data_IF_568217768990
#
_entry.id   IF_568217768990
#
_cell.length_a   1.000
_cell.length_b   1.000
_cell.length_c   1.000
_cell.angle_alpha   90.00
_cell.angle_beta   90.00
_cell.angle_gamma   90.00
#
_symmetry.space_group_name_H-M   'P 1'
#
loop_
_entity.id
_entity.type
_entity.pdbx_description
1 polymer ?
#
# COMPACT_ATOMS: atom_id res chain seq x y z
N UNK A 1 9.76 -7.91 -10.67
CA UNK A 1 8.84 -7.19 -10.73
C UNK A 1 7.10 -7.53 -9.66
N UNK A 2 6.81 -8.97 -10.49
CA UNK A 2 5.99 -9.64 -9.03
C UNK A 2 6.48 -9.90 -8.03
N UNK A 3 7.81 -10.61 -7.57
CA UNK A 3 8.32 -10.57 -6.41
C UNK A 3 8.60 -9.03 -5.66
N UNK A 4 8.58 -8.49 -6.42
CA UNK A 4 8.80 -6.55 -5.64
C UNK A 4 7.59 -6.05 -4.97
N UNK A 5 6.49 -6.13 -5.94
CA UNK A 5 5.15 -5.81 -4.83
C UNK A 5 4.47 -6.80 -3.97
N UNK A 6 5.37 -8.13 -4.14
CA UNK A 6 5.10 -9.21 -3.09
C UNK A 6 5.45 -8.74 -1.89
N UNK A 7 7.00 -8.37 -1.71
CA UNK A 7 7.28 -7.79 -0.67
C UNK A 7 7.03 -6.53 -0.44
N UNK A 8 6.96 -5.67 -1.27
CA UNK A 8 6.46 -4.36 -0.71
C UNK A 8 4.89 -4.41 0.23
N UNK A 9 3.96 -5.60 -0.43
CA UNK A 9 2.21 -5.88 0.65
C UNK A 9 2.92 -6.50 1.86
N UNK A 10 4.01 -7.13 1.73
CA UNK A 10 4.47 -7.45 3.68
C UNK A 10 4.91 -6.59 3.80
N UNK A 11 5.37 -5.77 3.55
CA UNK A 11 5.96 -4.05 4.37
C UNK A 11 4.74 -3.51 4.61
N UNK A 12 3.93 -3.17 3.74
CA UNK A 12 2.52 -2.31 4.17
C UNK A 12 2.32 -3.09 5.54
N UNK A 13 1.43 -4.30 5.27
CA UNK A 13 1.11 -5.00 6.74
C UNK A 13 1.81 -5.15 7.53
N UNK A 14 3.08 -5.47 7.68
CA UNK A 14 4.10 -5.08 9.04
C UNK A 14 4.19 -3.91 9.36
N UNK A 15 4.03 -2.75 8.89
CA UNK A 15 3.83 -1.33 9.50
C UNK A 15 2.08 -0.97 9.53
N UNK A 16 1.54 -1.95 9.08
CA UNK A 16 0.14 -1.65 9.50
C UNK A 16 -0.43 -0.03 8.69
N UNK A 17 -0.08 0.03 7.10
CA UNK A 17 0.06 0.98 6.89
C UNK A 17 -1.51 1.31 5.74
N UNK A 18 -2.01 2.13 5.86
CA UNK A 18 -3.33 2.06 4.78
C UNK A 18 -2.64 1.95 3.16
N UNK A 19 -3.82 1.34 2.44
CA UNK A 19 -3.12 1.40 0.90
C UNK A 19 -4.62 1.80 0.19
N UNK A 20 -4.49 1.97 -0.93
CA UNK A 20 -5.79 2.01 -1.94
C UNK A 20 -5.11 2.06 -3.07
N UNK A 21 -5.90 1.16 -3.88
CA UNK A 21 -6.23 1.00 -5.13
C UNK A 21 -6.91 1.32 -6.50
N UNK A 22 -6.72 1.41 -7.54
CA UNK A 22 -7.26 1.84 -8.57
C UNK A 22 -7.32 0.70 -9.73
N UNK A 23 -8.21 0.66 -10.42
CA UNK A 23 -8.29 -0.28 -11.70
C UNK A 23 -8.74 0.29 -13.06
N UNK A 24 -7.74 -0.45 -13.54
CA UNK A 24 -7.73 0.09 -15.23
C UNK A 24 -9.13 0.53 -16.07
N UNK A 25 -10.15 -0.45 -15.74
CA UNK A 25 -11.29 -0.40 -16.24
C UNK A 25 -12.57 0.90 -15.12
N UNK A 26 -11.98 1.46 -13.83
CA UNK A 26 -12.44 2.44 -13.18
C UNK A 26 -11.32 3.69 -12.90
N UNK A 27 -12.56 5.01 -13.07
CA UNK A 27 -11.63 6.52 -13.24
C UNK A 27 -10.72 6.95 -11.41
N UNK A 28 -11.98 5.56 -10.88
CA UNK A 28 -11.93 6.43 -9.36
C UNK A 28 -10.65 5.12 -8.59
N UNK A 29 -10.86 6.09 -7.38
CA UNK A 29 -9.46 5.16 -6.78
C UNK A 29 -10.89 4.77 -5.23
N UNK A 30 -10.00 3.45 -5.16
CA UNK A 30 -10.88 2.67 -4.24
C UNK A 30 -10.40 3.89 -2.60
N UNK A 31 -11.72 3.54 -1.69
CA UNK A 31 -11.23 3.68 -0.24
C UNK A 31 -9.75 3.14 0.36
N UNK A 32 -9.63 3.92 1.28
CA UNK A 32 -8.07 3.60 1.92
C UNK A 32 -8.81 2.39 3.20
N UNK A 33 -8.19 1.43 3.02
CA UNK A 33 -7.69 -0.11 3.79
C UNK A 33 -6.65 -0.11 4.77
N UNK A 34 -6.50 -1.08 5.26
CA UNK A 34 -5.52 -1.51 6.04
C UNK A 34 -5.89 -3.29 6.36
N UNK A 35 -6.74 -4.04 5.41
CA UNK A 35 -7.07 -4.85 5.64
C UNK A 35 -5.85 -6.12 4.80
N UNK A 36 -5.93 -7.47 5.57
CA UNK A 36 -4.86 -8.43 5.20
C UNK A 36 -4.52 -8.20 3.56
N UNK A 37 -3.29 -8.27 3.32
CA UNK A 37 -3.51 -8.21 1.67
C UNK A 37 -2.92 -9.65 2.19
N UNK A 38 -3.37 -10.54 0.74
CA UNK A 38 -2.46 -12.03 0.49
C UNK A 38 -2.38 -11.72 -0.58
N UNK A 39 -0.83 -10.76 -0.48
CA UNK A 39 0.04 -10.39 -2.22
C UNK A 39 0.06 -12.19 -2.83
N UNK A 40 -0.38 -12.54 -3.62
CA UNK A 40 -0.40 -13.22 -4.57
C UNK A 40 0.88 -12.78 -6.05
N UNK A 41 1.46 -13.50 -6.29
CA UNK A 41 1.96 -13.32 -8.05
C UNK A 41 1.23 -12.80 -8.88
N UNK A 42 -0.08 -13.40 -9.08
CA UNK A 42 -0.96 -12.81 -9.79
C UNK A 42 -2.49 -11.87 -9.45
N UNK A 43 -2.44 -12.01 -8.21
CA UNK A 43 -4.04 -10.95 -7.61
C UNK A 43 -3.87 -10.35 -5.98
N UNK A 44 -4.21 -9.41 -6.13
CA UNK A 44 -4.22 -8.86 -4.80
C UNK A 44 -5.50 -9.47 -4.34
N UNK A 45 -5.69 -9.99 -3.01
CA UNK A 45 -6.87 -9.87 -1.99
C UNK A 45 -6.74 -8.35 -0.97
N UNK A 46 -7.97 -7.82 -0.79
CA UNK A 46 -8.12 -6.86 -0.61
C UNK A 46 -9.41 -6.27 0.37
N UNK A 47 -9.99 -5.86 1.52
CA UNK A 47 -11.18 -5.89 1.98
C UNK A 47 -12.27 -5.60 0.92
N UNK A 48 -12.11 -4.97 -0.12
CA UNK A 48 -13.14 -4.87 -1.23
C UNK A 48 -13.53 -6.30 -2.30
N UNK A 49 -12.66 -7.08 -2.49
CA UNK A 49 -12.79 -8.38 -3.15
C UNK A 49 -10.69 -8.74 -3.87
N UNK A 50 -11.18 -9.86 -4.61
CA UNK A 50 -9.76 -9.87 -5.48
C UNK A 50 -9.73 -9.74 -6.58
N UNK A 51 -8.37 -9.35 -6.97
CA UNK A 51 -8.29 -8.29 -8.10
C UNK A 51 -7.02 -8.76 -9.08
N UNK A 52 -7.34 -9.68 -9.97
CA UNK A 52 -6.06 -9.82 -10.86
C UNK A 52 -5.02 -8.39 -11.23
N UNK A 53 -3.53 -8.13 -10.75
CA UNK A 53 -2.34 -7.30 -10.54
C UNK A 53 -2.60 -7.06 -12.07
N UNK A 54 -2.69 -7.87 -13.09
CA UNK A 54 -3.31 -7.12 -14.53
C UNK A 54 -4.40 -5.75 -14.87
N UNK A 55 -5.53 -5.82 -13.55
CA UNK A 55 -6.73 -5.29 -13.86
C UNK A 55 -6.06 -4.25 -12.83
N UNK A 56 -4.72 -4.37 -12.10
CA UNK A 56 -4.89 -2.96 -11.09
C UNK A 56 -3.62 -1.95 -11.91
N UNK A 57 -4.45 -0.32 -12.19
CA UNK A 57 -3.66 0.14 -13.07
C UNK A 57 -2.52 1.45 -11.84
N UNK A 58 -2.93 1.43 -10.50
CA UNK A 58 -2.00 1.81 -9.26
C UNK A 58 -2.42 1.50 -8.41
N UNK A 59 -1.31 1.54 -7.53
CA UNK A 59 -1.46 1.33 -5.65
C UNK A 59 -1.10 2.61 -5.29
N UNK A 60 -1.68 2.74 -4.32
CA UNK A 60 -1.47 4.36 -3.41
C UNK A 60 -1.43 3.73 -2.14
N UNK A 61 -0.17 4.41 -1.04
CA UNK A 61 0.16 3.89 0.24
C UNK A 61 0.12 5.20 0.59
N UNK A 62 -0.48 5.25 1.98
CA UNK A 62 -0.08 6.20 2.99
C UNK A 62 1.29 5.89 3.83
N UNK A 63 1.85 6.19 3.94
CA UNK A 63 3.12 6.68 4.65
C UNK A 63 2.89 6.91 6.01
N UNK A 64 2.05 7.13 6.45
CA UNK A 64 1.74 7.20 8.10
C UNK A 64 0.90 6.17 8.99
N UNK A 65 1.31 5.58 9.43
CA UNK A 65 0.69 4.95 10.33
C UNK A 65 -0.18 5.55 11.57
N UNK A 66 -1.44 5.44 11.74
CA UNK A 66 -2.16 6.07 12.69
C UNK A 66 -2.24 4.73 13.64
N UNK A 67 -1.29 5.07 14.61
CA UNK A 67 -1.26 3.92 15.58
C UNK A 67 -2.30 4.15 17.07
N UNK A 68 -3.29 3.44 17.10
CA UNK A 68 -4.35 3.03 18.63
C UNK A 68 -3.94 2.55 19.81
N UNK A 69 -3.09 2.87 20.28
CA UNK A 69 -2.62 1.73 22.05
C UNK A 69 -3.54 1.73 22.97
N UNK A 70 -4.55 2.55 23.25
CA UNK A 70 -5.76 1.97 23.97
C UNK A 70 -6.61 3.96 23.94
N UNK A 71 -7.75 3.51 24.71
CA UNK A 71 -8.63 4.60 24.84
C UNK A 71 -8.46 6.11 25.25
N UNK A 72 -6.84 6.00 26.87
CA UNK A 72 -6.49 6.98 27.26
C UNK A 72 -5.03 7.38 26.59
N UNK A 73 -4.56 6.79 25.26
CA UNK A 73 -3.49 7.50 25.14
C UNK A 73 -3.58 8.11 23.47
N UNK A 74 -2.96 9.27 22.98
CA UNK A 74 -3.18 10.00 22.19
C UNK A 74 -2.92 8.85 20.95
N UNK A 75 -3.75 9.58 19.64
CA UNK A 75 -3.31 8.61 18.57
C UNK A 75 -1.72 9.01 18.37
N UNK A 76 -0.95 7.79 17.98
CA UNK A 76 0.37 8.21 17.49
C UNK A 76 0.85 8.17 16.02
N UNK A 77 0.56 9.23 15.82
CA UNK A 77 1.37 9.19 14.35
C UNK A 77 3.03 8.94 13.88
N UNK A 78 3.15 8.01 13.23
CA UNK A 78 4.36 7.57 12.96
C UNK A 78 4.28 7.89 11.50
N UNK A 79 6.16 8.71 10.91
CA UNK A 79 5.98 8.57 9.86
C UNK A 79 7.12 6.96 9.09
N UNK A 80 6.71 6.64 7.95
CA UNK A 80 7.34 5.49 7.52
C UNK A 80 7.82 5.96 6.08
N UNK A 81 8.06 7.27 5.55
CA UNK A 81 8.11 7.54 4.63
C UNK A 81 9.93 6.83 3.93
N UNK A 82 10.76 7.48 4.93
CA UNK A 82 12.26 7.20 4.42
C UNK A 82 12.25 5.32 4.65
N UNK A 83 11.50 4.71 5.49
CA UNK A 83 12.16 3.53 5.19
C UNK A 83 11.26 2.86 4.07
N UNK A 84 9.78 3.47 3.47
CA UNK A 84 9.33 2.88 1.99
C UNK A 84 9.71 3.74 1.11
N UNK A 85 10.48 4.60 0.92
CA UNK A 85 11.84 5.08 0.09
C UNK A 85 12.50 3.94 -0.55
N UNK A 86 13.52 3.86 1.16
CA UNK A 86 14.68 2.64 0.69
C UNK A 86 13.60 1.04 0.28
N UNK A 87 12.90 0.41 0.88
CA UNK A 87 11.81 -0.30 -0.08
C UNK A 87 11.93 -0.27 -1.27
N UNK A 88 11.19 0.66 -1.77
CA UNK A 88 10.79 0.80 -3.33
C UNK A 88 12.19 0.93 -3.98
N UNK A 89 13.24 1.62 -3.58
CA UNK A 89 14.27 1.92 -4.47
C UNK A 89 15.30 0.32 -4.46
N UNK A 90 14.77 0.11 -3.41
CA UNK A 90 15.40 -1.93 -3.45
C UNK A 90 15.18 -2.64 -4.37
N UNK A 91 13.22 -2.24 -4.45
CA UNK A 91 12.87 -3.30 -4.76
C UNK A 91 13.13 -3.05 -6.46
N UNK A 92 13.14 -1.18 -7.14
CA UNK A 92 13.34 -1.01 -8.22
C UNK A 92 11.86 -0.65 -9.05
N UNK A 93 10.86 -0.92 -8.42
CA UNK A 93 9.67 0.10 -8.27
C UNK A 93 9.57 1.30 -8.81
N UNK A 94 9.01 1.42 -10.32
CA UNK A 94 8.92 2.85 -10.37
C UNK A 94 7.78 3.77 -9.53
N UNK A 95 7.64 4.55 -8.66
CA UNK A 95 6.81 4.98 -7.58
C UNK A 95 7.30 6.71 -7.85
N UNK A 96 6.00 7.70 -7.58
CA UNK A 96 6.18 9.04 -7.45
C UNK A 96 5.33 8.92 -5.68
N UNK A 97 6.01 10.29 -5.15
CA UNK A 97 5.65 10.57 -4.10
C UNK A 97 4.72 12.08 -3.72
N UNK A 98 3.90 12.04 -3.13
CA UNK A 98 2.58 13.43 -3.05
C UNK A 98 2.49 13.22 -2.33
N UNK A 99 2.34 14.23 -1.03
CA UNK A 99 1.58 14.51 0.16
C UNK A 99 1.70 12.99 0.96
N UNK A 100 2.55 12.47 0.87
CA UNK A 100 3.41 11.26 1.86
C UNK A 100 2.53 10.30 1.19
N UNK A 101 2.27 10.46 0.24
CA UNK A 101 1.36 9.12 -0.63
C UNK A 101 2.71 8.61 -1.27
N UNK A 102 2.43 7.30 -1.66
CA UNK A 102 3.47 7.00 -2.76
C UNK A 102 2.64 6.19 -3.66
N UNK A 103 2.72 6.07 -4.63
CA UNK A 103 2.06 6.15 -5.66
C UNK A 103 2.55 5.19 -7.02
N UNK A 104 2.66 3.98 -7.01
CA UNK A 104 3.33 2.93 -7.87
C UNK A 104 2.23 2.77 -9.06
N UNK A 105 2.52 2.55 -10.33
CA UNK A 105 1.97 1.99 -11.61
C UNK A 105 1.90 0.78 -11.87
N UNK A 106 1.13 0.13 -12.13
CA UNK A 106 1.82 -1.29 -12.75
C UNK A 106 1.30 -1.77 -13.63
#
# INVERSE_FOLDING_TARGET
MIDAIVLLFNEIERLNLNYRIQLIDTLEVSVWDHFLIFPTPNYIECGYGIFPLRAVRQIQINSIENRYIGQRVALKCIDHSELLEEKMQQSGLHYHIENQIFTMTL
#
